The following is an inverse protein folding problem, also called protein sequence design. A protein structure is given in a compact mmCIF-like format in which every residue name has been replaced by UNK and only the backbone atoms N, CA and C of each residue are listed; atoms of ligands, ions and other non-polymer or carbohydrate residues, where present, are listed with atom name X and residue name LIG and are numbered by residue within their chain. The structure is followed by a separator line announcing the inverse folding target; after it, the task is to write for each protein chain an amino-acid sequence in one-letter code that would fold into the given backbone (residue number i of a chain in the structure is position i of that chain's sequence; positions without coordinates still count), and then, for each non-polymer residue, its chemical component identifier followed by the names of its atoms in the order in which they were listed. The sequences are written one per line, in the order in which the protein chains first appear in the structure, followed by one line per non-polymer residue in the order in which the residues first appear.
data_IF_899567015176
#
_entry.id   IF_899567015176
#
_cell.length_a   1.000
_cell.length_b   1.000
_cell.length_c   1.000
_cell.angle_alpha   90.00
_cell.angle_beta   90.00
_cell.angle_gamma   90.00
#
_symmetry.space_group_name_H-M   'P 1'
#
loop_
_entity.id
_entity.type
_entity.pdbx_description
1 polymer ?
#
# COMPACT_ATOMS: atom_id res chain seq x y z
N UNK A 1 -18.80 -25.31 -2.27
CA UNK A 1 -17.73 -24.01 -3.27
C UNK A 1 -16.89 -23.07 -1.87
N UNK A 2 -15.66 -23.22 -2.81
CA UNK A 2 -14.52 -22.79 -1.77
C UNK A 2 -14.95 -21.02 -1.03
N UNK A 3 -14.02 -21.16 0.35
CA UNK A 3 -14.13 -19.52 0.26
C UNK A 3 -13.35 -18.49 -0.47
N UNK A 4 -13.83 -17.26 -0.84
CA UNK A 4 -13.14 -16.30 -1.70
C UNK A 4 -12.76 -15.33 -0.74
N UNK A 5 -10.93 -15.01 -1.15
CA UNK A 5 -10.37 -14.22 -0.44
C UNK A 5 -10.19 -13.02 -1.59
N UNK A 6 -10.62 -12.46 -1.78
CA UNK A 6 -10.42 -10.88 -2.07
C UNK A 6 -9.18 -10.43 -1.76
N UNK A 7 -8.30 -10.11 -3.10
CA UNK A 7 -6.83 -9.51 -2.96
C UNK A 7 -7.29 -8.56 -4.15
N UNK A 8 -6.78 -7.16 -3.48
CA UNK A 8 -6.68 -5.74 -4.16
C UNK A 8 -5.13 -5.15 -4.15
N UNK A 9 -5.15 -5.02 -5.60
CA UNK A 9 -4.03 -3.73 -5.74
C UNK A 9 -4.35 -2.64 -6.86
N UNK A 10 -3.87 -1.77 -6.56
CA UNK A 10 -3.55 -0.52 -7.67
C UNK A 10 -2.12 -0.11 -7.82
N UNK A 11 -2.59 -0.07 -9.57
CA UNK A 11 -1.25 -0.21 -10.65
C UNK A 11 -1.62 0.57 -11.50
N UNK A 12 -0.45 1.44 -12.04
CA UNK A 12 -0.62 1.64 -13.66
C UNK A 12 0.29 0.44 -14.47
N UNK A 13 0.08 0.91 -15.79
CA UNK A 13 0.99 0.33 -16.60
C UNK A 13 2.53 -0.02 -16.85
N UNK A 14 3.05 0.90 -16.19
CA UNK A 14 4.17 0.60 -15.08
C UNK A 14 4.85 -0.44 -14.38
N UNK A 15 3.92 -0.55 -13.33
CA UNK A 15 4.33 -1.48 -12.59
C UNK A 15 3.94 -2.98 -13.15
N UNK A 16 3.16 -2.91 -14.14
CA UNK A 16 2.63 -4.73 -14.41
C UNK A 16 3.53 -5.55 -14.31
N UNK A 17 4.75 -5.77 -14.46
CA UNK A 17 5.69 -6.57 -14.24
C UNK A 17 6.04 -6.96 -13.06
N UNK A 18 5.92 -5.95 -12.21
CA UNK A 18 5.97 -6.04 -10.17
C UNK A 18 4.80 -6.52 -9.98
N UNK A 19 3.57 -5.89 -10.80
CA UNK A 19 2.14 -6.92 -10.35
C UNK A 19 2.42 -8.53 -10.51
N UNK A 20 3.03 -8.73 -12.20
CA UNK A 20 2.94 -10.05 -12.37
C UNK A 20 3.61 -10.87 -11.23
N UNK A 21 4.98 -10.44 -10.87
CA UNK A 21 6.00 -11.25 -9.73
C UNK A 21 4.81 -11.40 -8.49
N UNK A 22 4.20 -10.29 -8.28
CA UNK A 22 3.77 -10.55 -6.63
C UNK A 22 2.71 -11.40 -6.71
N UNK A 23 1.65 -11.05 -7.89
CA UNK A 23 0.68 -12.29 -8.19
C UNK A 23 1.42 -13.79 -8.48
N UNK A 24 2.88 -13.85 -9.06
CA UNK A 24 3.29 -15.26 -9.46
C UNK A 24 3.08 -16.18 -7.94
N UNK A 25 3.77 -15.52 -6.85
CA UNK A 25 4.49 -15.51 -5.86
C UNK A 25 3.09 -15.80 -5.39
N UNK A 26 2.04 -15.44 -5.04
CA UNK A 26 0.72 -15.63 -4.22
C UNK A 26 0.18 -17.21 -5.07
N UNK A 27 0.50 -16.92 -6.08
CA UNK A 27 -0.28 -18.37 -6.98
C UNK A 27 0.38 -19.34 -6.45
N UNK A 28 1.85 -19.26 -6.74
CA UNK A 28 2.63 -20.77 -6.45
C UNK A 28 2.17 -21.34 -4.89
N UNK A 29 2.25 -19.98 -4.01
CA UNK A 29 2.20 -20.23 -2.52
C UNK A 29 0.49 -20.43 -1.69
N UNK A 30 -0.66 -20.40 -2.68
CA UNK A 30 -1.95 -20.52 -1.91
C UNK A 30 -2.37 -21.48 -2.13
N UNK A 31 -3.43 -21.39 -1.25
CA UNK A 31 -3.91 -22.90 -0.34
C UNK A 31 -4.69 -23.44 -1.41
N UNK A 32 -5.21 -24.34 -1.34
CA UNK A 32 -6.07 -25.31 -2.77
C UNK A 32 -7.32 -24.66 -1.75
N UNK A 33 -7.81 -24.41 -0.45
CA UNK A 33 -8.73 -24.40 0.20
C UNK A 33 -9.83 -23.42 -0.38
N UNK A 34 -8.88 -22.42 -1.05
CA UNK A 34 -9.70 -21.03 -1.03
C UNK A 34 -10.05 -20.87 -2.59
N UNK A 35 -10.56 -20.49 -2.86
CA UNK A 35 -10.92 -19.48 -4.42
C UNK A 35 -10.02 -18.04 -4.21
N UNK A 36 -9.10 -17.50 -5.10
CA UNK A 36 -8.31 -15.92 -4.89
C UNK A 36 -9.08 -15.52 -6.10
N UNK A 37 -9.52 -14.50 -5.66
CA UNK A 37 -10.43 -13.40 -6.50
C UNK A 37 -8.97 -11.97 -7.10
N UNK A 38 -8.31 -11.60 -7.53
CA UNK A 38 -7.72 -10.56 -7.63
C UNK A 38 -7.83 -9.10 -8.46
N UNK A 39 -8.40 -8.13 -7.47
CA UNK A 39 -8.97 -6.94 -8.11
C UNK A 39 -8.16 -6.54 -8.49
N UNK A 40 -7.46 -6.17 -9.56
CA UNK A 40 -6.34 -5.08 -10.05
C UNK A 40 -7.66 -3.85 -10.30
N UNK A 41 -7.08 -2.65 -9.64
CA UNK A 41 -7.40 -1.13 -9.89
C UNK A 41 -6.62 -0.45 -10.40
N UNK A 42 -6.84 -0.45 -12.16
CA UNK A 42 -6.09 0.21 -12.69
C UNK A 42 -6.95 1.23 -13.88
N UNK A 43 -6.59 2.30 -14.45
CA UNK A 43 -6.82 3.22 -15.62
C UNK A 43 -6.25 3.00 -16.95
N UNK A 44 -4.94 2.47 -17.00
CA UNK A 44 -3.99 2.58 -18.04
C UNK A 44 -3.23 1.85 -18.34
N UNK A 45 -3.40 0.05 -17.81
CA UNK A 45 -3.00 -0.97 -18.46
C UNK A 45 -3.02 -1.23 -19.52
N UNK A 46 -1.85 -1.41 -20.45
CA UNK A 46 -1.81 -1.42 -21.72
C UNK A 46 -2.36 -3.18 -22.32
N UNK A 47 -3.17 -3.22 -23.48
CA UNK A 47 -3.88 -4.37 -23.77
C UNK A 47 -2.70 -5.53 -23.55
N UNK A 48 -1.54 -5.51 -24.12
CA UNK A 48 -0.65 -6.00 -24.48
C UNK A 48 -0.28 -6.71 -22.99
N UNK A 49 -0.04 -5.81 -21.90
CA UNK A 49 0.00 -5.74 -20.29
C UNK A 49 -0.93 -6.69 -19.84
N UNK A 50 -2.14 -6.52 -20.18
CA UNK A 50 -3.35 -6.94 -19.80
C UNK A 50 -4.11 -8.53 -20.11
N UNK A 51 -3.12 -8.83 -21.42
CA UNK A 51 -3.19 -10.08 -21.62
C UNK A 51 -2.26 -11.20 -21.24
N UNK A 52 -0.88 -10.21 -20.86
CA UNK A 52 0.08 -11.30 -19.92
C UNK A 52 -0.63 -11.79 -18.37
N UNK A 53 -0.80 -10.42 -18.12
CA UNK A 53 -1.34 -10.55 -16.71
C UNK A 53 -2.37 -12.14 -16.96
N UNK A 54 -3.14 -11.88 -17.91
CA UNK A 54 -4.60 -12.73 -18.04
C UNK A 54 -4.01 -14.00 -17.52
N UNK A 55 -2.92 -14.62 -18.19
CA UNK A 55 -2.24 -15.60 -18.28
C UNK A 55 -1.76 -15.97 -17.17
N UNK A 56 -1.63 -15.66 -15.59
CA UNK A 56 -1.41 -15.89 -15.28
C UNK A 56 -2.80 -15.77 -14.34
N UNK A 57 -3.98 -16.43 -14.23
CA UNK A 57 -5.31 -16.74 -14.11
C UNK A 57 -5.26 -18.57 -13.66
N UNK A 58 -6.18 -18.59 -13.16
CA UNK A 58 -6.35 -20.33 -13.16
C UNK A 58 -8.04 -20.76 -12.68
N UNK A 59 -8.38 -21.71 -12.39
CA UNK A 59 -10.06 -22.01 -12.18
C UNK A 59 -9.82 -21.14 -11.05
N UNK A 60 -9.38 -21.74 -9.75
CA UNK A 60 -9.20 -20.88 -8.18
C UNK A 60 -9.06 -19.89 -7.89
N UNK A 61 -8.19 -18.99 -9.35
CA UNK A 61 -7.23 -17.57 -8.99
C UNK A 61 -7.82 -16.97 -10.13
N UNK A 62 -8.79 -16.08 -9.95
CA UNK A 62 -8.84 -15.66 -10.82
C UNK A 62 -8.69 -13.72 -10.86
N UNK A 63 -8.26 -13.34 -12.36
CA UNK A 63 -8.00 -12.29 -11.87
C UNK A 63 -9.50 -11.09 -12.58
N UNK A 64 -9.40 -10.05 -11.97
CA UNK A 64 -10.39 -9.18 -12.94
C UNK A 64 -9.89 -7.66 -12.41
N UNK A 65 -9.93 -6.80 -13.99
CA UNK A 65 -9.57 -5.69 -14.13
C UNK A 65 -10.39 -4.11 -13.91
N UNK A 66 -10.41 -3.53 -12.97
CA UNK A 66 -11.31 -2.55 -13.07
C UNK A 66 -10.94 -1.06 -13.30
N UNK A 67 -11.63 -0.15 -14.21
CA UNK A 67 -11.49 0.88 -14.37
C UNK A 67 -11.57 1.72 -13.14
N UNK A 68 -11.01 2.52 -12.32
CA UNK A 68 -10.87 3.15 -11.41
C UNK A 68 -11.93 4.82 -11.29
N UNK A 69 -11.23 5.43 -11.98
CA UNK A 69 -11.43 6.44 -12.37
C UNK A 69 -12.48 6.99 -12.75
N UNK A 70 -13.54 6.15 -13.63
CA UNK A 70 -14.51 6.22 -13.85
C UNK A 70 -15.79 5.92 -12.46
N UNK A 71 -15.83 4.77 -11.63
CA UNK A 71 -16.39 4.82 -10.64
C UNK A 71 -16.00 5.53 -9.54
N UNK A 72 -14.70 5.85 -9.46
CA UNK A 72 -14.72 7.19 -8.28
C UNK A 72 -15.61 8.58 -8.68
N UNK A 73 -15.24 8.60 -9.51
CA UNK A 73 -16.13 10.13 -9.90
C UNK A 73 -17.65 9.70 -9.86
N UNK A 74 -18.49 8.61 -9.42
CA UNK A 74 -19.51 8.46 -9.29
C UNK A 74 -19.44 8.18 -7.52
N UNK A 75 -18.76 8.31 -6.84
CA UNK A 75 -18.38 8.53 -5.23
C UNK A 75 -19.00 10.45 -5.26
N UNK A 76 -19.90 10.78 -4.28
CA UNK A 76 -20.00 11.82 -4.00
C UNK A 76 -19.10 12.66 -3.38
N UNK A 77 -18.44 13.54 -3.49
CA UNK A 77 -17.16 14.46 -2.79
C UNK A 77 -15.91 14.34 -3.48
N UNK A 78 -15.54 12.98 -4.50
CA UNK A 78 -14.09 12.63 -4.98
C UNK A 78 -14.27 13.62 -6.40
N UNK A 79 -14.87 14.41 -7.14
CA UNK A 79 -14.60 15.67 -7.88
C UNK A 79 -13.84 16.60 -7.49
N UNK A 80 -14.00 16.94 -6.06
CA UNK A 80 -13.70 18.01 -5.46
C UNK A 80 -12.44 17.70 -5.24
N UNK A 81 -11.49 16.62 -4.63
CA UNK A 81 -10.08 15.98 -4.58
C UNK A 81 -9.44 16.19 -5.48
N UNK A 82 -10.02 15.91 -7.14
CA UNK A 82 -9.08 16.28 -8.17
C UNK A 82 -8.49 17.61 -8.20
N UNK A 83 -9.48 18.57 -7.71
CA UNK A 83 -9.08 20.10 -7.42
C UNK A 83 -8.11 20.35 -6.91
N UNK A 84 -8.12 19.76 -5.92
CA UNK A 84 -7.45 20.06 -4.13
C UNK A 84 -6.20 19.51 -3.70
N UNK A 85 -6.05 18.47 -4.17
CA UNK A 85 -5.14 17.63 -3.45
C UNK A 85 -3.80 16.84 -4.27
N UNK A 86 -3.54 17.33 -5.70
CA UNK A 86 -3.10 16.85 -6.62
C UNK A 86 -1.54 17.99 -7.33
N UNK A 87 -1.10 18.19 -5.83
CA UNK A 87 -0.07 19.37 -6.44
C UNK A 87 1.26 18.63 -6.71
N UNK A 88 1.89 17.73 -5.94
CA UNK A 88 2.98 17.03 -6.42
C UNK A 88 3.37 15.32 -6.52
N UNK A 89 1.54 15.05 -6.30
CA UNK A 89 1.74 13.26 -6.55
C UNK A 89 0.43 13.36 -7.60
N UNK A 90 0.31 13.19 -8.73
CA UNK A 90 -0.05 12.99 -10.16
C UNK A 90 -1.10 12.41 -10.44
N UNK A 91 -1.55 11.21 -8.88
CA UNK A 91 -2.67 10.27 -9.08
C UNK A 91 -3.58 9.86 -8.04
N UNK A 92 -4.81 10.00 -7.94
CA UNK A 92 -5.71 9.51 -7.24
C UNK A 92 -5.32 7.66 -6.52
N UNK A 93 -4.71 7.38 -8.02
CA UNK A 93 -4.46 5.80 -7.82
C UNK A 93 -3.70 5.16 -6.29
N UNK A 94 -2.73 6.85 -5.33
CA UNK A 94 -2.63 6.28 -4.28
C UNK A 94 -3.36 6.12 -3.12
N UNK A 95 -4.46 6.51 -3.24
CA UNK A 95 -5.71 6.50 -1.97
C UNK A 95 -6.55 5.43 -2.29
N UNK A 96 -6.47 4.74 -3.28
CA UNK A 96 -7.06 4.06 -4.12
C UNK A 96 -8.12 2.58 -2.66
N UNK A 97 -6.98 2.70 -2.25
CA UNK A 97 -7.05 1.56 -0.61
C UNK A 97 -8.05 2.07 -0.05
N UNK A 98 -8.38 3.18 0.53
CA UNK A 98 -9.25 3.67 1.21
C UNK A 98 -10.47 3.71 0.77
N UNK A 99 -10.78 3.55 -0.77
CA UNK A 99 -12.05 3.40 -0.99
C UNK A 99 -12.72 2.20 -1.46
N UNK A 100 -11.68 1.30 -1.12
CA UNK A 100 -12.20 -0.10 -1.40
C UNK A 100 -13.25 -0.64 -0.54
N UNK A 101 -13.33 -0.30 0.62
CA UNK A 101 -14.97 -0.60 1.47
C UNK A 101 -16.24 -0.27 0.79
N UNK A 102 -15.76 0.92 0.20
CA UNK A 102 -17.38 1.76 -0.48
C UNK A 102 -17.38 1.47 -1.71
N UNK A 103 -16.71 1.19 -2.52
CA UNK A 103 -16.82 -0.23 -4.07
C UNK A 103 -16.70 -1.02 -3.83
N UNK A 104 -16.72 -2.05 -3.41
CA UNK A 104 -16.92 -3.22 -3.34
C UNK A 104 -17.66 -3.85 -1.81
N UNK A 105 -18.86 -3.62 -1.66
CA UNK A 105 -19.74 -3.85 -0.84
C UNK A 105 -20.16 -4.69 -0.49
N UNK A 106 -20.04 -5.79 -1.55
CA UNK A 106 -20.19 -7.38 -1.30
C UNK A 106 -18.99 -7.67 -0.80
N UNK A 107 -18.16 -7.33 -0.15
CA UNK A 107 -16.54 -7.73 0.53
C UNK A 107 -17.19 -7.24 2.09
N UNK A 108 -16.97 -8.15 3.14
CA UNK A 108 -16.94 -7.55 4.43
C UNK A 108 -15.42 -7.69 4.96
N UNK A 109 -14.61 -8.02 4.36
CA UNK A 109 -13.06 -8.43 4.37
C UNK A 109 -12.22 -8.25 3.49
N UNK A 110 -11.51 -7.92 2.62
CA UNK A 110 -10.52 -8.25 1.62
C UNK A 110 -8.92 -7.93 2.07
N UNK A 111 -8.07 -7.71 1.37
CA UNK A 111 -6.68 -7.99 1.68
C UNK A 111 -5.91 -6.82 0.56
N UNK A 112 -5.62 -5.65 0.99
CA UNK A 112 -4.60 -5.04 0.12
C UNK A 112 -3.18 -5.30 -0.33
N UNK A 113 -2.42 -5.37 -1.11
CA UNK A 113 -0.94 -5.34 -1.13
C UNK A 113 -0.73 -4.51 -2.51
N UNK A 114 0.32 -3.64 -1.73
CA UNK A 114 1.16 -2.78 -2.81
C UNK A 114 1.98 -4.19 -4.50
N UNK A 115 2.35 -3.54 -5.30
CA UNK A 115 3.16 -4.27 -6.41
C UNK A 115 4.13 -4.55 -6.13
N UNK A 116 4.61 -3.89 -5.82
CA UNK A 116 6.69 -3.93 -5.25
C UNK A 116 7.01 -4.86 -3.89
N UNK A 117 6.14 -6.27 -3.83
CA UNK A 117 5.94 -7.01 -2.96
C UNK A 117 6.17 -8.45 -3.77
N UNK A 118 6.17 -9.68 -2.84
CA UNK A 118 6.52 -10.66 -3.08
C UNK A 118 5.96 -11.58 -1.56
N UNK A 119 5.25 -12.28 -2.31
CA UNK A 119 4.80 -13.74 -1.27
C UNK A 119 5.11 -14.75 -1.30
N UNK A 120 6.13 -15.15 -0.37
CA UNK A 120 6.83 -16.55 -0.38
C UNK A 120 5.74 -17.26 0.31
N UNK A 121 5.43 -16.35 1.60
CA UNK A 121 4.48 -17.58 2.21
C UNK A 121 3.01 -18.25 1.97
N UNK A 122 1.86 -18.78 2.67
CA UNK A 122 0.66 -18.72 2.39
C UNK A 122 -0.31 -17.51 2.89
N UNK A 123 -0.54 -16.27 1.67
CA UNK A 123 -1.86 -15.89 1.66
C UNK A 123 -3.20 -15.91 2.67
N UNK A 124 -3.40 -17.24 2.70
CA UNK A 124 -4.91 -17.24 3.52
C UNK A 124 -4.37 -17.60 4.80
N UNK A 125 -3.15 -17.82 5.50
CA UNK A 125 -3.19 -17.54 6.97
C UNK A 125 -3.40 -16.05 7.43
N UNK A 126 -3.07 -14.70 6.40
CA UNK A 126 -3.21 -13.68 6.62
C UNK A 126 -4.64 -13.54 6.43
N UNK A 127 -5.07 -13.70 5.59
CA UNK A 127 -6.90 -13.80 5.24
C UNK A 127 -7.57 -14.76 6.81
N UNK A 128 -7.32 -15.50 7.32
CA UNK A 128 -7.46 -16.17 8.63
C UNK A 128 -7.26 -15.16 9.85
N UNK A 129 -6.75 -14.72 9.99
CA UNK A 129 -6.66 -13.75 11.48
C UNK A 129 -7.80 -12.95 11.42
N UNK A 130 -7.72 -12.96 13.05
CA UNK A 130 -9.12 -12.37 13.23
C UNK A 130 -8.57 -11.17 14.28
N UNK A 131 -9.46 -10.08 13.76
CA UNK A 131 -9.21 -8.23 13.45
C UNK A 131 -10.35 -8.04 14.61
N UNK A 132 -11.07 -9.17 15.32
CA UNK A 132 -12.38 -8.04 15.95
C UNK A 132 -13.04 -6.94 15.71
N UNK A 133 -13.06 -5.69 16.20
CA UNK A 133 -13.83 -4.81 15.68
C UNK A 133 -12.66 -3.76 15.24
N UNK A 134 -11.50 -4.29 15.08
CA UNK A 134 -10.69 -3.30 14.78
C UNK A 134 -10.52 -3.20 13.05
N UNK A 135 -10.45 -2.15 12.87
CA UNK A 135 -10.97 -1.41 11.19
C UNK A 135 -9.35 -1.97 9.52
N UNK A 136 -8.49 -2.09 10.54
CA UNK A 136 -7.42 -2.19 9.77
C UNK A 136 -6.45 -2.80 10.75
N UNK A 137 -5.75 -4.72 9.90
CA UNK A 137 -4.46 -5.63 10.18
C UNK A 137 -3.46 -4.96 9.18
N UNK A 138 -2.52 -4.41 9.87
CA UNK A 138 -1.15 -4.29 9.20
C UNK A 138 0.04 -4.12 10.45
N UNK A 139 0.91 -3.85 9.60
CA UNK A 139 2.77 -3.96 10.28
C UNK A 139 2.76 -2.86 10.50
N UNK A 140 3.62 -2.14 11.97
CA UNK A 140 4.86 -0.89 11.56
C UNK A 140 5.18 -0.96 10.92
N UNK A 141 5.42 0.27 10.41
CA UNK A 141 6.88 1.08 9.81
C UNK A 141 7.77 1.08 10.12
N UNK A 142 8.91 -0.43 10.26
CA UNK A 142 9.85 -0.26 10.40
C UNK A 142 11.26 0.33 10.08
N UNK A 143 10.76 0.50 8.20
CA UNK A 143 11.77 1.17 7.55
C UNK A 143 12.02 2.48 7.97
N UNK A 144 11.22 3.39 8.36
CA UNK A 144 11.42 4.94 9.05
C UNK A 144 11.76 5.29 10.36
N UNK A 145 11.38 4.16 11.48
CA UNK A 145 11.76 3.95 12.89
C UNK A 145 12.71 4.81 13.18
N UNK A 146 13.98 4.72 12.63
CA UNK A 146 15.61 5.02 13.02
C UNK A 146 15.61 6.44 12.26
N UNK A 147 14.45 6.98 11.74
CA UNK A 147 15.02 8.11 10.43
C UNK A 147 14.73 9.70 11.45
N UNK A 148 15.30 9.97 12.21
CA UNK A 148 14.43 10.92 13.28
C UNK A 148 14.02 12.15 12.66
N UNK A 149 13.82 12.43 11.89
CA UNK A 149 12.82 13.59 11.24
C UNK A 149 11.98 12.74 11.16
N UNK A 150 11.70 11.55 10.29
CA UNK A 150 10.32 10.88 10.45
C UNK A 150 9.80 10.90 11.69
N UNK A 151 10.18 10.12 12.46
CA UNK A 151 9.66 9.85 13.97
C UNK A 151 9.31 11.23 14.24
N UNK A 152 9.70 12.40 14.42
CA UNK A 152 9.21 13.41 14.93
C UNK A 152 7.99 14.26 13.69
N UNK A 153 8.17 14.17 12.89
CA UNK A 153 7.11 14.12 12.00
C UNK A 153 5.59 13.43 12.29
N UNK A 154 6.06 12.01 12.65
CA UNK A 154 4.91 11.19 12.65
C UNK A 154 4.10 11.54 13.97
N UNK A 155 5.03 12.15 15.23
CA UNK A 155 4.40 12.15 16.54
C UNK A 155 3.97 13.71 16.31
N UNK A 156 4.66 14.64 15.66
CA UNK A 156 4.17 15.79 16.02
C UNK A 156 2.83 15.97 15.12
N UNK A 157 3.04 15.51 13.60
CA UNK A 157 2.47 16.37 12.47
C UNK A 157 1.19 15.10 12.53
N UNK A 158 1.64 13.83 12.43
CA UNK A 158 0.23 12.95 11.90
C UNK A 158 -0.19 12.92 13.22
N UNK A 159 0.38 12.83 14.45
CA UNK A 159 -0.35 12.65 15.52
C UNK A 159 -0.25 11.30 16.39
N UNK A 160 0.17 10.38 16.00
CA UNK A 160 0.07 9.06 16.40
C UNK A 160 1.47 8.54 16.84
N UNK A 161 1.84 7.77 17.55
CA UNK A 161 3.34 7.21 17.69
C UNK A 161 3.23 6.47 16.86
N UNK A 162 5.03 6.91 16.60
CA UNK A 162 5.92 6.59 15.29
C UNK A 162 5.97 5.06 15.71
N UNK A 163 6.34 4.27 17.06
CA UNK A 163 6.66 3.12 17.04
C UNK A 163 4.98 2.25 16.45
N UNK A 164 3.84 3.14 16.47
CA UNK A 164 2.74 2.27 15.79
C UNK A 164 2.01 3.05 14.92
N UNK A 165 2.89 3.44 14.10
CA UNK A 165 2.38 3.95 12.66
C UNK A 165 2.91 3.09 11.68
N UNK A 166 1.58 2.45 11.14
CA UNK A 166 1.45 0.97 9.97
C UNK A 166 1.99 1.65 9.02
N UNK A 167 2.28 0.94 8.16
CA UNK A 167 3.20 0.56 6.38
C UNK A 167 1.77 0.30 5.98
N UNK A 168 1.33 1.26 4.80
CA UNK A 168 0.01 0.38 3.93
C UNK A 168 -0.23 -0.15 2.93
N UNK A 169 0.88 -0.74 2.80
CA UNK A 169 1.35 -1.40 1.33
C UNK A 169 0.64 -3.07 1.55
N UNK A 170 0.75 -3.74 2.84
CA UNK A 170 0.10 -4.36 3.12
C UNK A 170 -1.22 -4.45 4.16
N UNK A 171 -2.67 -4.63 3.88
CA UNK A 171 -3.62 -4.40 4.35
C UNK A 171 -4.55 -5.37 4.65
N UNK A 172 -5.24 -5.83 5.39
CA UNK A 172 -6.46 -6.73 6.17
C UNK A 172 -7.30 -5.40 6.59
N UNK A 173 -8.59 -5.66 5.75
CA UNK A 173 -9.43 -4.80 5.72
C UNK A 173 -10.50 -5.35 6.02
N UNK A 174 -10.92 -4.69 7.26
CA UNK A 174 -12.12 -5.04 7.67
C UNK A 174 -13.49 -3.90 7.16
N UNK A 175 -13.58 -4.49 5.85
CA UNK A 175 -14.54 -3.24 5.07
C UNK A 175 -15.81 -3.50 5.44
N UNK A 176 -16.33 -4.22 6.08
CA UNK A 176 -17.77 -3.71 7.02
C UNK A 176 -17.33 -2.91 7.72
N UNK A 177 -16.69 -2.59 9.15
CA UNK A 177 -16.28 -1.80 10.18
C UNK A 177 -15.66 0.01 9.37
N UNK A 178 -15.09 -0.68 8.40
CA UNK A 178 -14.79 0.55 7.93
C UNK A 178 -15.99 1.76 6.96
N UNK A 179 -17.04 1.02 6.86
CA UNK A 179 -17.69 1.29 6.05
C UNK A 179 -18.75 2.47 6.77
N UNK A 180 -18.97 1.01 8.39
CA UNK A 180 -19.86 1.69 9.60
C UNK A 180 -19.44 2.81 9.91
N UNK A 181 -17.84 2.76 10.55
CA UNK A 181 -17.16 4.18 10.91
C UNK A 181 -17.08 5.58 9.32
N UNK A 182 -17.19 5.31 8.24
CA UNK A 182 -17.72 6.08 7.34
C UNK A 182 -15.93 6.38 6.98
N UNK A 183 -15.04 5.67 6.56
CA UNK A 183 -13.47 5.98 6.73
C UNK A 183 -13.63 6.66 4.86
N UNK A 184 -14.30 6.34 4.51
CA UNK A 184 -14.22 7.21 2.83
C UNK A 184 -14.58 8.44 2.96
N UNK A 185 -16.37 8.54 4.15
CA UNK A 185 -16.29 9.93 3.86
C UNK A 185 -15.45 10.92 4.48
N UNK A 186 -14.90 10.52 5.66
CA UNK A 186 -14.29 11.17 6.68
C UNK A 186 -12.54 11.55 6.12
N UNK A 187 -12.27 10.77 5.39
CA UNK A 187 -10.91 10.85 4.62
C UNK A 187 -11.53 11.87 3.20
N UNK A 188 -12.19 12.36 2.71
CA UNK A 188 -12.59 12.67 1.84
C UNK A 188 -12.66 14.50 2.37
N UNK A 189 -14.09 14.37 3.45
CA UNK A 189 -13.84 15.39 4.32
C UNK A 189 -12.59 16.09 4.67
N UNK A 190 -11.91 15.40 5.47
CA UNK A 190 -10.63 16.12 5.48
C UNK A 190 -9.21 16.44 4.30
N UNK A 191 -9.59 15.85 3.64
CA UNK A 191 -8.35 15.68 2.32
C UNK A 191 -9.13 17.34 1.55
N UNK A 192 -10.60 17.65 1.59
CA UNK A 192 -10.90 18.93 0.44
C UNK A 192 -10.97 20.01 2.07
N UNK A 193 -11.32 19.80 2.97
CA UNK A 193 -11.40 21.06 3.76
C UNK A 193 -9.94 21.44 4.24
N UNK A 194 -8.89 20.56 4.52
CA UNK A 194 -7.93 20.93 5.12
C UNK A 194 -6.83 20.94 4.32
N UNK A 195 -6.51 19.93 3.00
CA UNK A 195 -5.66 20.09 2.01
C UNK A 195 -4.20 19.46 2.82
N UNK A 196 -4.24 19.02 3.88
CA UNK A 196 -3.05 18.51 4.74
C UNK A 196 -1.73 17.95 3.33
N UNK A 197 -0.75 18.68 3.91
CA UNK A 197 0.62 18.26 3.22
C UNK A 197 0.82 17.06 3.65
N UNK A 198 1.46 15.72 3.02
CA UNK A 198 1.72 14.45 3.23
C UNK A 198 2.71 14.04 2.89
N UNK A 199 3.48 13.14 3.86
CA UNK A 199 5.11 12.61 3.03
C UNK A 199 4.66 11.36 2.61
N UNK A 200 3.59 10.48 3.00
CA UNK A 200 3.30 9.16 2.58
C UNK A 200 1.93 9.45 2.60
N UNK A 201 0.92 9.50 1.66
CA UNK A 201 -0.13 10.37 1.51
C UNK A 201 -1.65 9.90 2.04
N UNK A 202 -1.33 8.23 1.50
CA UNK A 202 -2.46 7.21 1.67
C UNK A 202 -2.50 6.70 3.16
N UNK A 203 -0.71 6.58 3.21
CA UNK A 203 -0.47 5.94 4.79
C UNK A 203 -0.61 6.78 6.26
N UNK A 204 -0.26 8.75 5.67
CA UNK A 204 -0.76 9.54 6.80
C UNK A 204 -2.18 9.47 7.08
N UNK A 205 -3.12 9.43 6.14
CA UNK A 205 -4.42 9.59 6.24
C UNK A 205 -5.10 7.89 7.20
N UNK A 206 -4.64 6.67 6.31
CA UNK A 206 -4.66 5.87 7.23
C UNK A 206 -4.63 6.08 8.72
N UNK A 207 -3.22 5.92 8.94
CA UNK A 207 -2.97 5.77 10.26
C UNK A 207 -3.61 6.89 11.01
N UNK A 208 -3.68 8.22 11.13
CA UNK A 208 -4.22 9.61 11.43
C UNK A 208 -5.93 9.33 11.28
N UNK A 209 -6.64 7.99 10.72
CA UNK A 209 -7.76 7.89 10.55
C UNK A 209 -8.40 6.70 11.37
N UNK A 210 -7.55 5.89 11.53
CA UNK A 210 -7.43 4.50 11.99
C UNK A 210 -7.10 3.98 13.51
N UNK A 211 -6.03 5.33 14.13
CA UNK A 211 -4.75 5.11 14.41
C UNK A 211 -5.32 4.29 16.11
N UNK A 212 -6.92 4.22 16.50
CA UNK A 212 -7.73 3.65 17.45
C UNK A 212 -8.17 1.49 17.12
N UNK A 213 -8.26 1.92 15.83
CA UNK A 213 -8.78 0.75 15.14
C UNK A 213 -7.77 -0.01 14.90
N UNK A 214 -6.47 0.01 15.05
CA UNK A 214 -5.46 -1.05 14.25
C UNK A 214 -4.95 -2.07 15.37
N UNK A 215 -5.24 -3.15 14.23
CA UNK A 215 -4.97 -4.76 14.83
C UNK A 215 -3.39 -4.97 14.43
N UNK A 216 -2.32 -4.79 14.93
CA UNK A 216 -1.29 -5.07 14.84
C UNK A 216 -0.23 -6.41 14.38
N UNK A 217 -0.16 -6.25 13.11
CA UNK A 217 0.30 -7.86 12.56
C UNK A 217 1.71 -8.38 13.31
N UNK A 218 1.76 -9.38 12.69
CA UNK A 218 3.21 -10.13 13.19
C UNK A 218 4.07 -9.47 12.11
N UNK A 219 5.27 -9.11 12.24
CA UNK A 219 6.54 -8.32 11.40
C UNK A 219 6.61 -9.68 10.00
N UNK A 220 6.19 -10.44 10.27
CA UNK A 220 6.71 -11.31 9.16
C UNK A 220 5.38 -11.02 7.70
N UNK A 221 4.02 -10.19 8.04
CA UNK A 221 3.41 -10.23 6.62
C UNK A 221 3.61 -8.47 6.26
N UNK A 222 4.96 -7.96 6.32
CA UNK A 222 5.45 -6.91 6.13
C UNK A 222 6.85 -6.76 6.66
N UNK A 223 7.67 -7.85 6.05
CA UNK A 223 9.02 -7.77 6.13
C UNK A 223 9.63 -6.57 5.10
N UNK A 224 10.19 -5.26 5.98
CA UNK A 224 10.69 -4.28 4.89
C UNK A 224 11.88 -4.30 4.50
N UNK A 225 12.85 -5.05 3.46
CA UNK A 225 14.21 -4.89 3.57
C UNK A 225 14.87 -3.64 3.57
N UNK A 226 15.82 -3.88 4.40
CA UNK A 226 16.72 -2.53 4.70
C UNK A 226 17.93 -2.71 5.54
N UNK A 227 19.13 -2.14 5.20
CA UNK A 227 19.96 -2.24 5.72
C UNK A 227 20.48 -1.81 7.10
N UNK A 228 19.50 -1.47 7.67
CA UNK A 228 19.78 -0.77 9.17
C UNK A 228 18.54 -1.62 10.01
N UNK A 229 17.91 -2.84 9.36
CA UNK A 229 17.30 -3.69 10.07
C UNK A 229 17.56 -5.29 9.90
N UNK A 230 17.55 -6.49 10.76
CA UNK A 230 17.91 -7.44 10.51
C UNK A 230 17.27 -7.94 9.90
N UNK A 231 16.99 -8.89 8.92
CA UNK A 231 16.14 -9.62 8.24
C UNK A 231 15.56 -10.48 8.85
N UNK A 232 14.18 -10.84 8.74
CA UNK A 232 13.66 -11.62 9.71
C UNK A 232 13.94 -13.09 8.82
N UNK A 233 13.88 -14.36 9.69
CA UNK A 233 13.76 -15.69 9.52
C UNK A 233 12.94 -16.04 8.55
N UNK A 234 11.69 -15.47 8.39
CA UNK A 234 10.21 -16.85 7.84
C UNK A 234 9.48 -15.45 7.19
N UNK A 235 9.96 -14.53 6.42
CA UNK A 235 9.03 -13.52 6.04
C UNK A 235 7.95 -14.44 5.12
N UNK A 236 6.60 -13.77 5.54
CA UNK A 236 5.34 -14.44 4.76
C UNK A 236 4.93 -13.27 3.84
N UNK A 237 5.30 -12.20 3.34
CA UNK A 237 5.35 -11.23 2.79
C UNK A 237 6.82 -10.51 2.51
N UNK A 238 7.58 -9.95 1.19
CA UNK A 238 8.26 -9.42 1.29
C UNK A 238 8.06 -7.90 0.70
N UNK A 239 8.02 -7.05 1.40
CA UNK A 239 7.88 -5.49 0.49
C UNK A 239 9.29 -4.40 -0.05
N UNK A 240 9.07 -4.91 -0.81
CA UNK A 240 10.43 -3.79 -1.46
C UNK A 240 10.05 -2.25 -1.44
N UNK A 241 9.39 -1.78 -0.62
CA UNK A 241 9.25 -0.24 -0.37
C UNK A 241 10.42 0.72 -0.09
N UNK A 242 10.43 1.62 -0.04
CA UNK A 242 10.98 2.90 -0.55
C UNK A 242 12.36 2.59 -1.77
N UNK A 243 13.61 2.45 -1.36
CA UNK A 243 14.79 2.43 -2.04
C UNK A 243 15.41 1.24 -2.07
N UNK A 244 14.61 -0.13 -1.40
CA UNK A 244 14.96 -1.24 -1.52
C UNK A 244 14.47 -1.88 -2.46
N UNK A 245 14.60 -1.38 -3.86
CA UNK A 245 13.85 -2.49 -5.04
C UNK A 245 14.59 -3.30 -5.50
N UNK A 246 14.40 -4.78 -5.99
CA UNK A 246 15.98 -5.42 -6.93
C UNK A 246 15.87 -4.40 -8.29
N UNK A 247 15.09 -4.03 -8.48
CA UNK A 247 14.68 -3.54 -9.90
C UNK A 247 15.69 -2.38 -10.36
N UNK A 248 16.11 -1.77 -9.08
CA UNK A 248 17.07 -0.43 -9.33
C UNK A 248 18.09 -0.27 -8.07
N UNK A 249 18.50 -1.55 -7.54
CA UNK A 249 19.52 -1.62 -7.26
C UNK A 249 20.00 -3.44 -7.09
N UNK A 250 21.77 -3.04 -6.60
CA UNK A 250 21.98 -4.76 -6.57
C UNK A 250 22.11 -4.56 -5.11
N UNK A 251 22.36 -5.77 -4.88
CA UNK A 251 22.36 -6.50 -3.29
C UNK A 251 21.23 -5.85 -2.33
N UNK A 252 19.77 -6.15 -2.86
CA UNK A 252 18.94 -6.00 -1.82
C UNK A 252 18.64 -7.19 -1.16
N UNK A 253 18.04 -7.20 0.07
CA UNK A 253 17.75 -8.05 1.22
C UNK A 253 17.04 -8.64 0.45
N UNK A 254 16.66 -10.10 0.77
CA UNK A 254 15.77 -10.75 -0.48
C UNK A 254 15.78 -10.76 -1.52
N UNK A 255 16.71 -10.40 -2.39
CA UNK A 255 16.65 -10.21 -3.85
C UNK A 255 16.08 -11.56 -4.68
N UNK A 256 17.04 -12.50 -4.29
CA UNK A 256 17.07 -13.79 -4.65
C UNK A 256 15.72 -14.41 -4.43
N UNK A 257 14.64 -13.67 -3.99
CA UNK A 257 13.17 -14.43 -3.62
C UNK A 257 11.90 -13.57 -4.69
N UNK A 258 12.85 -12.48 -5.11
CA UNK A 258 12.06 -11.38 -6.11
C UNK A 258 12.44 -12.45 -7.21
N UNK A 259 13.30 -12.71 -7.86
CA UNK A 259 14.06 -13.02 -9.07
C UNK A 259 13.20 -13.88 -9.08
N UNK A 260 13.42 -15.35 -8.09
CA UNK A 260 12.78 -16.57 -7.98
C UNK A 260 11.15 -16.63 -8.87
N UNK A 261 10.48 -15.41 -8.48
CA UNK A 261 9.12 -15.07 -8.97
C UNK A 261 9.26 -14.36 -10.46
N UNK A 262 9.48 -13.78 -10.11
CA UNK A 262 9.76 -12.81 -11.25
C UNK A 262 10.20 -13.82 -12.75
N UNK A 263 10.87 -14.83 -12.80
CA UNK A 263 11.30 -15.85 -13.56
C UNK A 263 9.72 -16.79 -13.95
N UNK A 264 8.78 -16.36 -12.87
CA UNK A 264 7.88 -17.33 -13.08
C UNK A 264 6.66 -16.23 -13.58
N UNK A 265 6.91 -15.10 -13.78
CA UNK A 265 5.76 -14.48 -14.10
C UNK A 265 5.77 -13.93 -15.24
N UNK A 266 6.72 -14.19 -16.05
CA UNK A 266 6.76 -13.77 -17.06
C UNK A 266 7.05 -12.87 -18.20
N UNK A 267 7.56 -12.01 -16.95
CA UNK A 267 7.91 -10.47 -17.48
C UNK A 267 9.75 -10.42 -16.94
N UNK A 268 10.24 -11.63 -16.69
CA UNK A 268 11.57 -11.15 -15.65
C UNK A 268 12.27 -10.96 -16.77
N UNK A 269 12.26 -10.95 -17.71
CA UNK A 269 13.16 -10.05 -19.23
C UNK A 269 12.52 -8.75 -19.14
N UNK A 270 11.43 -8.31 -19.27
CA UNK A 270 11.25 -6.57 -19.45
C UNK A 270 11.87 -6.06 -17.63
N UNK A 271 11.92 -6.99 -16.38
CA UNK A 271 12.53 -6.58 -15.27
C UNK A 271 14.10 -5.97 -15.49
N UNK A 272 14.53 -7.19 -16.07
CA UNK A 272 16.11 -6.99 -16.05
C UNK A 272 16.28 -5.71 -16.85
N UNK A 273 15.89 -5.38 -17.92
CA UNK A 273 16.23 -4.73 -19.06
C UNK A 273 15.90 -3.29 -18.40
N UNK A 274 14.94 -3.30 -17.55
CA UNK A 274 14.45 -1.93 -17.30
C UNK A 274 15.76 -1.59 -16.12
N UNK A 275 15.89 -2.38 -15.49
CA UNK A 275 17.11 -2.49 -13.94
C UNK A 275 18.25 -2.42 -15.00
N UNK A 276 18.87 -3.09 -16.21
CA UNK A 276 20.12 -2.41 -17.06
C UNK A 276 19.56 -0.98 -17.22
N UNK A 277 18.88 -0.45 -17.90
CA UNK A 277 18.45 0.64 -18.36
C UNK A 277 18.62 2.26 -17.04
N UNK A 278 18.37 1.40 -16.03
CA UNK A 278 18.37 2.31 -14.75
C UNK A 278 19.50 2.48 -14.42
N UNK A 279 20.23 1.39 -14.37
CA UNK A 279 21.74 1.53 -14.05
C UNK A 279 22.64 2.45 -14.53
N UNK A 280 22.49 2.04 -16.18
CA UNK A 280 23.18 2.98 -17.32
C UNK A 280 22.63 4.72 -16.68
N UNK A 281 21.52 4.89 -16.37
CA UNK A 281 21.11 6.50 -16.46
C UNK A 281 21.49 6.77 -15.05
N UNK A 282 22.95 7.63 -15.49
CA UNK A 282 23.47 7.85 -13.68
C UNK A 282 22.46 9.44 -13.02
N UNK A 283 21.85 9.73 -14.17
CA UNK A 283 20.78 11.28 -13.76
C UNK A 283 19.37 10.29 -12.75
N UNK A 284 18.80 9.27 -13.33
CA UNK A 284 18.03 8.96 -13.15
C UNK A 284 18.25 8.02 -11.32
N UNK A 285 19.62 6.97 -11.65
CA UNK A 285 20.54 6.99 -10.06
C UNK A 285 20.53 8.11 -9.39
N UNK A 286 20.75 9.14 -9.17
CA UNK A 286 21.05 10.24 -9.13
C UNK A 286 19.46 10.88 -8.00
N UNK A 287 18.76 10.70 -9.34
CA UNK A 287 17.55 11.53 -8.57
C UNK A 287 16.62 10.49 -7.63
N UNK A 288 16.76 9.01 -7.97
CA UNK A 288 16.38 7.90 -7.30
C UNK A 288 16.87 8.23 -5.35
N UNK A 289 18.29 8.18 -5.46
CA UNK A 289 18.91 8.34 -4.26
C UNK A 289 18.99 9.45 -3.26
N UNK A 290 18.30 10.61 -4.24
CA UNK A 290 17.75 11.80 -3.40
C UNK A 290 16.35 11.99 -3.06
N UNK A 291 15.80 11.06 -3.82
CA UNK A 291 14.76 11.43 -3.37
C UNK A 291 13.85 10.88 -1.33
N UNK A 292 14.62 9.64 -1.04
CA UNK A 292 14.29 9.84 0.64
C UNK A 292 14.67 11.37 0.92
N UNK A 293 15.87 11.97 0.97
CA UNK A 293 16.52 13.32 1.10
C UNK A 293 15.22 14.01 1.17
N UNK A 294 14.74 14.34 0.18
CA UNK A 294 13.69 15.00 -0.29
C UNK A 294 12.43 14.90 0.87
N UNK A 295 12.00 13.43 0.75
CA UNK A 295 10.83 13.11 1.88
C UNK A 295 11.49 13.58 3.04
N UNK A 296 12.79 13.37 3.41
CA UNK A 296 13.18 13.67 4.90
C UNK A 296 13.24 15.43 5.27
N UNK A 297 13.20 15.68 3.97
CA UNK A 297 13.29 17.64 4.31
C UNK A 297 12.02 17.86 4.81
N UNK A 298 10.98 16.80 3.49
CA UNK A 298 9.36 17.51 3.50
C UNK A 298 9.25 17.51 5.05
N UNK A 299 9.07 15.99 5.55
CA UNK A 299 9.20 15.79 7.21
C UNK A 299 9.76 16.71 8.00
N UNK A 300 10.67 17.21 7.98
CA UNK A 300 11.38 18.00 9.01
C UNK A 300 10.56 19.43 8.74
N UNK A 301 10.15 20.12 7.69
CA UNK A 301 9.90 21.05 7.59
C UNK A 301 8.41 21.04 8.06
N UNK A 302 7.16 19.95 7.41
CA UNK A 302 5.69 19.78 7.91
C UNK A 302 6.14 19.74 8.97
N UNK A 303 6.66 18.70 10.35
CA UNK A 303 6.73 18.57 11.71
C UNK A 303 6.41 19.83 12.43
N UNK A 304 6.95 21.68 11.95
CA UNK A 304 6.33 22.89 12.25
C UNK A 304 5.78 23.47 11.84
N UNK A 305 4.36 22.81 11.25
CA UNK A 305 2.91 23.00 11.08
C UNK A 305 2.23 22.92 11.78
N UNK A 306 1.44 24.31 12.31
CA UNK A 306 0.16 24.21 13.15
C UNK A 306 -0.79 23.81 12.43
N UNK A 307 -1.09 23.57 11.19
CA UNK A 307 -2.54 22.95 10.37
C UNK A 307 -1.65 21.45 10.39
N UNK A 308 -2.29 20.25 11.00
CA UNK A 308 -1.66 19.16 11.00
C UNK A 308 -2.69 17.80 11.19
N UNK A 309 -2.38 16.41 11.00
CA UNK A 309 -3.43 15.83 11.25
C UNK A 309 -3.41 15.42 12.88
N UNK A 310 -2.68 15.80 13.31
CA UNK A 310 -2.59 15.42 14.95
C UNK A 310 -3.74 17.07 15.66
N UNK A 311 -3.92 17.96 15.11
CA UNK A 311 -4.77 19.12 15.11
C UNK A 311 -6.03 18.57 15.40
N UNK A 312 -6.22 18.12 13.78
CA UNK A 312 -7.85 16.95 13.87
C UNK A 312 -8.23 16.17 14.48
N UNK A 313 -7.12 14.90 15.19
CA UNK A 313 -7.31 13.88 16.35
C UNK A 313 -7.58 14.38 17.16
N UNK A 314 -7.16 15.55 17.66
CA UNK A 314 -7.06 16.35 18.97
C UNK A 314 -8.53 16.82 19.53
N UNK A 315 -8.70 17.53 18.28
CA UNK A 315 -10.25 18.26 18.36
C UNK A 315 -11.04 16.73 18.21
N UNK A 316 -10.96 15.92 17.91
CA UNK A 316 -12.14 14.45 17.81
C UNK A 316 -12.42 14.08 18.42
N UNK A 317 -11.31 14.49 19.70
CA UNK A 317 -11.01 13.62 21.20
C UNK A 317 -11.52 14.31 21.93
N UNK A 318 -11.56 15.31 21.99
CA UNK A 318 -12.38 16.71 22.59
C UNK A 318 -13.66 16.61 22.39
N UNK A 319 -14.29 16.73 21.10
CA UNK A 319 -15.78 16.17 20.70
C UNK A 319 -15.95 14.86 21.16
N UNK A 320 -15.93 13.88 21.41
CA UNK A 320 -16.50 13.03 21.88
C UNK A 320 -16.41 12.79 23.46
N UNK A 321 -15.45 13.53 24.50
CA UNK A 321 -15.18 13.53 25.58
C UNK A 321 -16.46 14.58 26.06
N UNK A 322 -16.95 15.67 24.94
CA UNK A 322 -18.39 16.55 25.54
C UNK A 322 -19.89 15.76 25.22
N UNK A 323 -19.81 14.73 24.56
CA UNK A 323 -20.83 14.04 23.94
C UNK A 323 -21.31 12.94 24.66
#
# INVERSE_FOLDING_TARGET
MKPVVPIFFSVNDAYSPFLATAISSIKTNASPRYTYRIHILTDDISEDNRIRLQALAAEDFQLEFFPLSSRLRELPGVSALEKHCFGAFASLTIYFRLFIPVLFPQYDKAIYLDADLVVPGDISLLWEERMGDKLVGAVADYSIQKIAPFMRYIDRYVGVDHNNYVNSGVLLLNCRRLREEDLCGRFLHWAQTYALQTVAPDQDYLNALCWEGIHYLDPNWNAMPSECLPDLEDPQIIHFNLASKPWLNEHVPYEEIFWKYAALSGFEVDIRARQEQFLQDTRAVRRYKGAIQKLIAMAARLTASEQSFRSLIDTRVELRLCS
#
